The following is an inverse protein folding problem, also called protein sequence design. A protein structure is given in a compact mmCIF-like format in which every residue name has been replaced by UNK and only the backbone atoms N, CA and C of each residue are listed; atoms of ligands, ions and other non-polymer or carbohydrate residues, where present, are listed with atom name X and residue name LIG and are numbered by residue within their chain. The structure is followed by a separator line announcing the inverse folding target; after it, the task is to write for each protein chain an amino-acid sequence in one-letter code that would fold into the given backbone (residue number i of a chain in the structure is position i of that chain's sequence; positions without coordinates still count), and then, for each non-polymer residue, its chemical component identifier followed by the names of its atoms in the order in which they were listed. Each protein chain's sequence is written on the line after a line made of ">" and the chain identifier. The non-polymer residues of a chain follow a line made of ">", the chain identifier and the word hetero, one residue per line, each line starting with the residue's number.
data_IF_328501944822
#
_entry.id   IF_328501944822
#
_cell.length_a   1.000
_cell.length_b   1.000
_cell.length_c   1.000
_cell.angle_alpha   90.00
_cell.angle_beta   90.00
_cell.angle_gamma   90.00
#
_symmetry.space_group_name_H-M   'P 1'
#
loop_
_entity.id
_entity.type
_entity.pdbx_description
1 polymer ?
#
# COMPACT_ATOMS: atom_id res chain seq x y z
N UNK A 1 20.70 -37.74 29.66
CA UNK A 1 20.49 -37.07 28.07
C UNK A 1 19.07 -36.56 28.88
N UNK A 2 18.71 -35.56 29.12
CA UNK A 2 17.33 -34.96 28.94
C UNK A 2 17.12 -33.55 29.05
N UNK A 3 17.07 -33.16 27.12
CA UNK A 3 16.61 -32.24 26.62
C UNK A 3 15.57 -31.28 27.44
N UNK A 4 15.89 -30.41 27.91
CA UNK A 4 15.41 -28.92 28.72
C UNK A 4 15.07 -28.29 27.51
N UNK A 5 13.48 -28.44 26.98
CA UNK A 5 13.10 -27.57 25.86
C UNK A 5 12.27 -26.37 26.74
N UNK A 6 13.40 -25.90 26.93
CA UNK A 6 12.90 -24.05 27.15
C UNK A 6 11.67 -23.53 26.39
N UNK A 7 10.75 -23.82 26.59
CA UNK A 7 9.48 -23.11 26.17
C UNK A 7 9.24 -21.77 26.92
N UNK A 8 10.13 -20.54 26.35
CA UNK A 8 10.29 -19.43 26.85
C UNK A 8 9.18 -19.05 26.44
N UNK A 9 8.05 -19.36 26.36
CA UNK A 9 6.58 -19.00 26.11
C UNK A 9 6.23 -17.74 26.93
N UNK A 10 5.32 -16.48 26.87
CA UNK A 10 4.97 -15.52 27.72
C UNK A 10 6.19 -14.45 27.93
N UNK A 11 6.47 -13.63 26.35
CA UNK A 11 6.96 -12.57 27.10
C UNK A 11 6.62 -11.13 27.67
N UNK A 12 6.92 -11.16 28.33
CA UNK A 12 6.26 -10.32 29.71
C UNK A 12 5.99 -8.86 28.60
N UNK A 13 5.24 -8.07 28.76
CA UNK A 13 5.10 -6.92 28.50
C UNK A 13 6.55 -5.90 29.10
N UNK A 14 7.63 -5.91 29.21
CA UNK A 14 9.03 -5.23 29.61
C UNK A 14 8.59 -4.33 28.93
N UNK A 15 8.12 -3.00 29.82
CA UNK A 15 8.70 -1.64 29.52
C UNK A 15 9.76 -1.46 28.40
N UNK A 16 9.65 -0.75 27.51
CA UNK A 16 10.70 -0.45 26.48
C UNK A 16 12.19 0.10 26.98
N UNK A 17 13.00 -0.59 26.61
CA UNK A 17 14.14 -0.50 27.95
C UNK A 17 14.49 1.28 27.47
N UNK A 18 14.95 1.64 28.91
CA UNK A 18 15.65 3.08 29.04
C UNK A 18 17.06 3.22 28.47
N UNK A 19 17.69 1.86 27.66
CA UNK A 19 19.23 2.18 27.41
C UNK A 19 19.08 0.71 26.26
N UNK A 20 18.74 0.74 25.41
CA UNK A 20 18.82 -0.07 24.39
C UNK A 20 20.71 -0.58 24.33
N UNK A 21 20.69 -2.08 24.28
CA UNK A 21 22.00 -3.12 24.19
C UNK A 21 22.14 -3.43 22.95
N UNK A 22 23.08 -2.49 22.03
CA UNK A 22 23.19 -2.82 20.78
C UNK A 22 24.26 -4.39 20.83
N UNK A 23 23.26 -5.49 19.98
CA UNK A 23 23.86 -6.82 19.96
C UNK A 23 25.34 -7.07 19.29
N UNK A 24 26.14 -7.74 19.50
CA UNK A 24 27.60 -7.74 19.29
C UNK A 24 26.71 -8.46 17.49
N UNK A 25 27.88 -7.90 16.23
CA UNK A 25 28.04 -8.47 14.84
C UNK A 25 28.65 -9.65 14.79
N UNK A 26 28.79 -9.85 13.53
CA UNK A 26 29.68 -10.81 13.21
C UNK A 26 31.27 -10.33 13.45
N UNK A 27 32.04 -11.14 13.69
CA UNK A 27 33.27 -10.95 14.32
C UNK A 27 34.52 -9.46 12.98
N UNK A 28 33.90 -10.00 11.43
CA UNK A 28 34.50 -8.96 10.86
C UNK A 28 33.85 -7.24 10.59
N UNK A 29 32.45 -7.43 11.14
CA UNK A 29 31.45 -6.11 11.20
C UNK A 29 32.24 -5.49 12.54
N UNK A 30 32.20 -5.79 13.44
CA UNK A 30 32.93 -5.62 14.46
C UNK A 30 34.69 -5.14 14.85
N UNK A 31 35.14 -5.76 13.98
CA UNK A 31 37.30 -5.46 13.75
C UNK A 31 37.04 -4.08 12.74
N UNK A 32 36.11 -4.48 11.49
CA UNK A 32 35.38 -2.99 10.73
C UNK A 32 35.24 -1.88 11.63
N UNK A 33 34.15 -1.82 12.81
CA UNK A 33 33.81 -0.75 13.57
C UNK A 33 34.48 -0.16 14.50
N UNK A 34 35.39 -1.03 14.88
CA UNK A 34 36.85 -1.34 15.60
C UNK A 34 37.92 0.04 15.14
N UNK A 35 37.91 -0.26 14.11
CA UNK A 35 39.31 -0.08 13.10
C UNK A 35 38.46 1.51 13.09
N UNK A 36 37.40 1.40 12.31
CA UNK A 36 36.82 3.07 11.77
C UNK A 36 36.39 3.95 13.10
N UNK A 37 36.28 3.52 14.01
CA UNK A 37 35.87 4.48 15.28
C UNK A 37 36.96 4.74 15.94
N UNK A 38 38.38 3.89 15.55
CA UNK A 38 39.36 4.24 16.20
C UNK A 38 39.78 5.19 15.30
N UNK A 39 40.22 5.40 14.08
CA UNK A 39 40.35 6.57 12.80
C UNK A 39 39.08 8.07 13.21
N UNK A 40 37.60 7.62 13.65
CA UNK A 40 37.42 8.74 13.41
C UNK A 40 37.45 9.40 15.00
N UNK A 41 37.69 8.83 15.74
CA UNK A 41 38.51 9.84 17.06
C UNK A 41 39.65 10.26 16.70
N UNK A 42 40.46 9.92 15.47
CA UNK A 42 41.62 10.78 15.12
C UNK A 42 41.31 12.23 14.01
N UNK A 43 40.61 11.80 13.01
CA UNK A 43 40.28 12.37 11.89
C UNK A 43 39.11 12.67 11.89
N UNK A 44 37.64 12.79 12.86
CA UNK A 44 36.46 12.70 12.74
C UNK A 44 35.73 12.78 11.61
N UNK A 45 36.32 11.98 10.67
CA UNK A 45 35.82 11.63 9.25
C UNK A 45 34.80 10.54 9.66
N UNK A 46 33.74 10.90 9.16
CA UNK A 46 32.98 9.40 9.50
C UNK A 46 32.59 7.86 8.47
N UNK A 47 32.38 7.14 9.12
CA UNK A 47 33.13 5.87 8.08
C UNK A 47 32.11 5.68 6.57
N UNK A 48 32.53 5.63 5.50
CA UNK A 48 31.48 5.18 4.22
C UNK A 48 31.46 3.81 4.84
N UNK A 49 29.87 3.60 4.88
CA UNK A 49 29.70 2.34 5.65
C UNK A 49 29.20 1.12 4.67
N UNK A 50 30.00 0.28 4.01
CA UNK A 50 29.62 -0.35 3.15
C UNK A 50 28.44 -1.77 3.20
N UNK A 51 27.51 -1.46 1.94
CA UNK A 51 26.14 -1.89 1.64
C UNK A 51 25.70 -3.40 2.70
N UNK A 52 26.81 -3.80 2.56
CA UNK A 52 27.01 -5.94 3.62
C UNK A 52 26.88 -5.32 4.90
N UNK A 53 27.89 -4.74 5.57
CA UNK A 53 27.75 -4.06 6.64
C UNK A 53 26.73 -3.49 7.53
N UNK A 54 26.20 -2.39 6.79
CA UNK A 54 25.04 -1.98 6.87
C UNK A 54 23.69 -2.68 6.44
N UNK A 55 23.71 -3.66 5.97
CA UNK A 55 22.56 -4.81 6.13
C UNK A 55 22.79 -5.59 7.09
N UNK A 56 23.82 -6.01 7.47
CA UNK A 56 23.75 -7.02 8.48
C UNK A 56 23.74 -6.07 10.22
N UNK A 57 23.99 -4.84 10.48
CA UNK A 57 24.13 -4.12 11.73
C UNK A 57 22.15 -4.02 11.67
N UNK A 58 21.98 -3.71 10.30
CA UNK A 58 19.79 -3.43 10.37
C UNK A 58 20.01 -4.88 10.87
N UNK A 59 19.91 -5.73 10.45
CA UNK A 59 19.37 -7.16 10.35
C UNK A 59 19.58 -7.74 11.81
N UNK A 60 20.61 -7.64 12.71
CA UNK A 60 20.51 -7.96 13.85
C UNK A 60 20.04 -6.91 14.76
N UNK A 61 19.92 -5.81 14.72
CA UNK A 61 19.01 -4.25 15.56
C UNK A 61 17.64 -5.40 15.22
N UNK A 62 17.18 -5.26 14.30
CA UNK A 62 15.89 -5.76 14.01
C UNK A 62 15.59 -7.03 15.01
N UNK A 63 16.44 -8.20 14.88
CA UNK A 63 15.83 -9.06 15.48
C UNK A 63 15.68 -8.80 16.86
N UNK A 64 16.96 -7.95 17.85
CA UNK A 64 16.88 -7.46 18.93
C UNK A 64 15.86 -6.88 19.18
N UNK A 65 15.21 -6.14 18.54
CA UNK A 65 14.10 -5.39 18.29
C UNK A 65 12.59 -5.89 18.96
N UNK A 66 12.77 -7.20 17.81
CA UNK A 66 11.27 -7.97 17.53
C UNK A 66 11.53 -9.12 19.46
N UNK A 67 12.57 -9.01 19.51
CA UNK A 67 12.16 -9.63 21.05
C UNK A 67 12.06 -9.16 22.19
N UNK A 68 12.46 -7.28 22.21
CA UNK A 68 11.68 -6.61 23.38
C UNK A 68 10.45 -6.14 22.47
N UNK A 69 9.67 -5.94 21.70
CA UNK A 69 8.60 -5.35 21.37
C UNK A 69 8.60 -5.48 19.86
N UNK A 70 7.47 -6.70 19.76
CA UNK A 70 7.15 -6.75 18.13
C UNK A 70 6.35 -5.74 17.32
N UNK A 71 6.05 -5.01 17.82
CA UNK A 71 5.72 -3.90 17.31
C UNK A 71 5.61 -2.30 17.72
N UNK A 72 7.28 -1.69 17.54
CA UNK A 72 7.88 -0.67 18.22
C UNK A 72 7.39 0.81 17.40
N UNK A 73 7.37 1.29 18.48
CA UNK A 73 6.79 3.15 17.82
C UNK A 73 8.37 3.65 17.09
N UNK A 74 8.36 4.70 16.27
CA UNK A 74 9.38 5.18 15.46
C UNK A 74 9.97 5.54 16.70
N UNK A 75 9.57 6.54 17.86
CA UNK A 75 10.63 6.99 18.37
C UNK A 75 11.38 5.58 19.54
N UNK A 76 10.88 4.46 19.70
CA UNK A 76 11.36 3.47 20.19
C UNK A 76 12.87 3.16 19.31
N UNK A 77 12.45 3.15 17.87
CA UNK A 77 13.24 2.71 16.81
C UNK A 77 14.47 3.74 16.73
N UNK A 78 14.13 5.19 17.45
CA UNK A 78 15.01 6.13 17.18
C UNK A 78 16.37 6.10 18.74
N UNK A 79 15.79 5.48 19.71
CA UNK A 79 16.77 5.20 20.72
C UNK A 79 17.67 4.21 20.34
N UNK A 80 16.79 3.29 19.65
CA UNK A 80 18.20 2.03 19.09
C UNK A 80 19.45 2.74 18.39
N UNK A 81 18.72 3.61 17.56
CA UNK A 81 20.02 4.30 16.72
C UNK A 81 21.05 4.87 17.31
N UNK A 82 20.24 5.67 18.49
CA UNK A 82 20.62 6.84 18.89
C UNK A 82 21.93 5.77 19.96
N UNK A 83 21.44 4.65 20.55
CA UNK A 83 22.47 3.60 21.29
C UNK A 83 23.34 3.12 20.02
N UNK A 84 22.87 2.70 18.98
CA UNK A 84 24.17 2.40 18.22
C UNK A 84 24.87 3.32 17.59
N UNK A 85 24.81 4.79 17.57
CA UNK A 85 25.67 5.53 17.15
C UNK A 85 26.80 5.98 18.23
N UNK A 86 26.05 6.18 19.22
CA UNK A 86 26.55 6.41 21.10
C UNK A 86 27.58 5.20 20.97
N UNK A 87 27.82 4.11 20.61
CA UNK A 87 28.79 2.50 20.42
C UNK A 87 29.58 3.23 19.72
N UNK A 88 29.15 3.60 18.58
CA UNK A 88 30.03 3.34 17.18
C UNK A 88 30.17 4.69 16.66
N UNK A 89 30.61 5.56 16.94
CA UNK A 89 30.41 6.96 16.40
C UNK A 89 30.81 7.41 15.54
N UNK A 90 31.48 6.52 14.49
CA UNK A 90 32.29 6.47 13.15
C UNK A 90 31.33 6.40 12.05
N UNK A 91 29.85 6.12 12.63
CA UNK A 91 28.82 5.96 11.84
C UNK A 91 27.61 7.06 11.97
N UNK A 92 27.87 8.12 12.27
CA UNK A 92 27.21 9.42 12.65
C UNK A 92 27.74 10.30 11.65
N UNK A 93 26.42 10.98 10.53
CA UNK A 93 26.17 11.53 9.59
C UNK A 93 26.88 12.91 9.64
N UNK A 94 27.55 13.23 9.24
CA UNK A 94 27.65 15.12 9.23
C UNK A 94 26.87 15.77 8.55
N UNK A 95 25.88 15.93 8.90
CA UNK A 95 24.44 16.84 8.60
C UNK A 95 24.28 17.95 9.66
N UNK A 96 23.41 19.11 9.06
CA UNK A 96 22.68 19.80 10.08
C UNK A 96 22.37 19.84 11.25
N UNK A 97 21.28 18.65 10.62
CA UNK A 97 20.41 18.23 12.06
C UNK A 97 20.13 16.90 11.88
N UNK A 98 20.56 16.28 12.85
CA UNK A 98 20.57 15.08 13.63
C UNK A 98 21.17 13.55 13.11
N UNK A 99 22.58 13.74 12.99
CA UNK A 99 23.37 13.10 12.45
C UNK A 99 23.14 11.29 12.45
N UNK A 100 21.90 11.42 12.61
CA UNK A 100 21.81 9.62 12.63
C UNK A 100 19.78 9.36 11.96
N UNK A 101 19.51 10.38 11.12
CA UNK A 101 18.25 10.35 10.69
C UNK A 101 18.16 9.59 9.44
N UNK A 102 19.03 8.90 9.15
CA UNK A 102 19.62 8.33 7.82
C UNK A 102 19.39 6.59 8.13
N UNK A 103 20.13 6.42 9.55
CA UNK A 103 19.85 5.37 10.01
C UNK A 103 18.30 5.01 10.45
N UNK A 104 18.04 6.09 11.61
CA UNK A 104 16.69 5.82 11.85
C UNK A 104 15.78 5.50 10.57
N UNK A 105 15.66 5.91 9.48
CA UNK A 105 14.67 5.30 8.60
C UNK A 105 15.17 4.32 7.71
N UNK A 106 16.60 4.14 7.82
CA UNK A 106 17.59 2.63 7.11
C UNK A 106 16.46 1.26 8.39
N UNK A 107 16.33 1.65 9.63
CA UNK A 107 16.21 1.05 10.67
C UNK A 107 14.47 0.70 10.44
N UNK A 108 13.76 1.27 10.30
CA UNK A 108 12.33 1.67 10.38
C UNK A 108 12.04 1.35 9.63
N UNK A 109 12.08 0.95 8.07
CA UNK A 109 11.91 0.28 6.87
C UNK A 109 12.18 -1.16 7.03
N UNK A 110 13.53 -1.24 7.79
CA UNK A 110 14.09 -2.66 7.89
C UNK A 110 13.13 -3.25 8.56
N UNK A 111 12.37 -2.42 10.20
CA UNK A 111 11.69 -3.45 10.78
C UNK A 111 10.03 -4.44 10.28
N UNK A 112 9.82 -2.86 9.43
CA UNK A 112 8.56 -3.14 8.28
C UNK A 112 9.17 -4.45 7.54
N UNK A 113 10.51 -4.64 6.72
CA UNK A 113 10.16 -5.46 5.72
C UNK A 113 10.22 -6.46 6.69
N UNK A 114 10.76 -7.20 7.69
CA UNK A 114 11.10 -7.83 8.52
C UNK A 114 9.85 -8.42 9.10
N UNK A 115 8.83 -7.87 9.77
CA UNK A 115 7.51 -7.87 9.98
C UNK A 115 6.61 -9.05 8.93
N UNK A 116 7.41 -8.42 7.47
CA UNK A 116 6.44 -8.87 6.34
C UNK A 116 7.10 -10.24 6.07
N UNK A 117 8.24 -10.53 6.34
CA UNK A 117 8.94 -12.03 6.31
C UNK A 117 8.13 -12.88 7.49
N UNK A 118 7.95 -12.26 8.71
CA UNK A 118 7.74 -12.86 9.76
C UNK A 118 6.30 -13.25 9.70
N UNK A 119 5.27 -12.07 9.20
CA UNK A 119 4.24 -12.73 8.83
C UNK A 119 3.99 -13.85 7.57
N UNK A 120 4.74 -13.94 6.51
CA UNK A 120 4.75 -14.75 5.23
C UNK A 120 5.36 -16.37 6.13
N UNK A 121 5.74 -16.23 6.84
CA UNK A 121 7.11 -17.40 7.66
C UNK A 121 5.71 -17.57 8.37
N UNK A 122 4.43 -17.28 8.89
CA UNK A 122 3.19 -17.68 10.31
C UNK A 122 3.33 -17.43 11.37
N UNK A 123 4.09 -16.49 11.76
CA UNK A 123 4.35 -15.95 13.07
C UNK A 123 3.11 -15.32 13.73
N UNK A 124 2.68 -15.72 14.56
CA UNK A 124 1.23 -15.23 15.22
C UNK A 124 1.09 -13.58 16.10
N UNK A 125 2.36 -13.71 16.41
CA UNK A 125 2.42 -12.03 17.25
C UNK A 125 2.57 -11.08 15.97
N UNK A 126 2.69 -11.35 14.61
CA UNK A 126 2.73 -10.12 13.66
C UNK A 126 1.57 -10.58 12.53
N UNK A 127 1.24 -11.40 13.27
CA UNK A 127 -0.27 -12.26 11.86
C UNK A 127 -1.46 -11.55 12.50
N UNK A 128 -1.88 -10.80 13.81
CA UNK A 128 -3.14 -10.37 14.57
C UNK A 128 -3.72 -8.78 13.63
N UNK A 129 -3.41 -8.76 12.36
CA UNK A 129 -3.88 -7.95 11.16
C UNK A 129 -4.73 -8.83 10.52
N UNK A 130 -4.19 -9.97 10.43
CA UNK A 130 -5.58 -11.34 9.39
C UNK A 130 -7.07 -11.15 9.53
N UNK A 131 -7.62 -10.27 9.33
CA UNK A 131 -8.71 -10.20 9.26
C UNK A 131 -9.36 -12.06 9.49
N UNK A 132 -9.71 -11.94 10.56
CA UNK A 132 -10.67 -13.10 11.48
C UNK A 132 -11.33 -13.36 9.90
N UNK A 133 -11.15 -14.50 9.82
CA UNK A 133 -12.17 -15.30 8.88
C UNK A 133 -13.55 -15.42 9.28
N UNK A 134 -14.35 -15.16 8.54
CA UNK A 134 -15.86 -15.26 8.76
C UNK A 134 -16.15 -16.91 9.07
N UNK A 135 -16.82 -17.36 9.55
CA UNK A 135 -17.37 -18.86 10.09
C UNK A 135 -17.74 -19.72 9.47
N UNK A 136 -17.21 -19.65 7.51
CA UNK A 136 -17.66 -20.31 6.70
C UNK A 136 -17.29 -20.94 5.74
N UNK A 137 -15.38 -20.87 5.85
CA UNK A 137 -14.67 -21.28 4.89
C UNK A 137 -14.61 -21.04 3.46
N UNK A 138 -15.21 -20.52 3.23
CA UNK A 138 -15.33 -19.71 1.73
C UNK A 138 -13.85 -18.83 1.33
N UNK A 139 -13.21 -18.88 0.69
CA UNK A 139 -12.07 -18.52 0.24
C UNK A 139 -12.32 -17.47 -0.13
N UNK A 140 -12.04 -15.74 0.57
CA UNK A 140 -12.49 -15.10 -0.24
C UNK A 140 -11.36 -14.54 -1.42
N UNK A 141 -12.08 -14.50 -2.56
CA UNK A 141 -11.64 -14.13 -3.58
C UNK A 141 -9.97 -13.10 -3.58
N UNK A 142 -9.03 -13.66 -4.01
CA UNK A 142 -7.88 -13.34 -4.64
C UNK A 142 -8.45 -11.58 -5.66
N UNK A 143 -8.04 -10.48 -4.86
CA UNK A 143 -8.75 -9.21 -5.31
C UNK A 143 -7.68 -9.79 -7.06
N UNK A 144 -8.03 -9.87 -7.98
CA UNK A 144 -6.43 -9.52 -9.25
C UNK A 144 -6.85 -8.16 -9.17
N UNK A 145 -5.25 -7.72 -8.67
CA UNK A 145 -4.72 -6.31 -9.11
C UNK A 145 -4.98 -6.05 -10.28
N UNK A 146 -5.46 -4.55 -10.63
CA UNK A 146 -5.83 -4.73 -11.58
C UNK A 146 -3.89 -3.97 -12.58
N UNK A 147 -3.88 -5.01 -13.40
CA UNK A 147 -2.63 -4.52 -14.12
C UNK A 147 -2.57 -3.60 -14.64
N UNK A 148 -1.89 -2.24 -14.71
CA UNK A 148 -1.38 -1.47 -16.01
C UNK A 148 -1.69 -1.97 -17.28
N UNK A 149 -2.25 -1.56 -18.11
CA UNK A 149 -2.72 -2.11 -19.22
C UNK A 149 -3.65 -3.34 -19.80
N UNK A 150 -4.42 -3.70 -18.67
CA UNK A 150 -5.24 -5.12 -18.85
C UNK A 150 -7.07 -4.21 -19.45
N UNK A 151 -6.51 -4.61 -20.69
CA UNK A 151 -8.13 -3.65 -21.55
C UNK A 151 -8.51 -5.33 -21.97
N UNK A 152 -9.78 -6.03 -21.24
CA UNK A 152 -10.40 -7.38 -22.12
C UNK A 152 -11.32 -7.02 -23.51
N UNK A 153 -11.63 -5.86 -23.61
CA UNK A 153 -12.10 -5.74 -25.04
C UNK A 153 -11.18 -5.77 -26.52
N UNK A 154 -9.93 -6.41 -26.83
CA UNK A 154 -9.68 -6.74 -28.16
C UNK A 154 -10.82 -7.22 -29.21
N UNK A 155 -11.16 -6.24 -30.19
CA UNK A 155 -11.78 -7.44 -31.50
C UNK A 155 -11.43 -8.74 -31.46
N UNK A 156 -11.67 -10.00 -32.12
CA UNK A 156 -10.66 -10.96 -32.18
C UNK A 156 -10.24 -10.48 -33.39
N UNK A 157 -8.22 -11.09 -33.38
CA UNK A 157 -7.35 -10.57 -34.22
C UNK A 157 -7.32 -12.01 -34.74
N UNK A 158 -6.33 -11.99 -36.19
CA UNK A 158 -6.51 -13.36 -37.03
C UNK A 158 -5.14 -14.11 -36.12
N UNK A 159 -5.51 -15.15 -36.27
CA UNK A 159 -4.39 -16.33 -35.62
C UNK A 159 -2.85 -16.12 -36.09
N UNK A 160 -2.38 -15.96 -34.60
CA UNK A 160 -0.25 -16.02 -34.81
C UNK A 160 0.17 -15.11 -34.03
N UNK A 161 -0.54 -13.72 -33.54
CA UNK A 161 0.06 -12.75 -32.65
C UNK A 161 -0.14 -13.27 -30.93
N UNK A 162 0.89 -13.19 -30.35
CA UNK A 162 0.86 -13.63 -28.78
C UNK A 162 0.49 -11.69 -27.91
N UNK A 163 -0.25 -12.03 -27.62
CA UNK A 163 -1.07 -11.01 -26.93
C UNK A 163 -0.25 -10.21 -25.82
N UNK A 164 0.43 -10.42 -25.48
CA UNK A 164 1.78 -9.79 -24.48
C UNK A 164 2.55 -8.88 -25.18
N UNK A 165 2.99 -8.70 -26.47
CA UNK A 165 3.70 -8.00 -27.34
C UNK A 165 2.48 -6.71 -27.88
N UNK A 166 1.52 -6.76 -28.24
CA UNK A 166 0.87 -5.50 -28.63
C UNK A 166 0.24 -5.11 -27.38
N UNK A 167 -0.34 -5.37 -26.47
CA UNK A 167 -0.42 -4.79 -25.31
C UNK A 167 -0.12 -3.65 -24.84
N UNK A 168 1.75 -3.90 -24.77
CA UNK A 168 2.94 -3.39 -24.47
C UNK A 168 3.21 -1.84 -25.41
N UNK A 169 3.05 -2.65 -27.02
CA UNK A 169 3.06 -1.21 -28.05
C UNK A 169 1.71 0.00 -27.71
N UNK A 170 0.50 -0.81 -27.77
CA UNK A 170 -0.47 0.39 -27.64
C UNK A 170 -0.80 1.36 -26.27
N UNK A 171 0.07 0.58 -25.29
CA UNK A 171 -0.25 1.74 -24.26
C UNK A 171 1.31 2.48 -24.26
N UNK A 172 2.19 2.45 -25.24
CA UNK A 172 3.30 3.11 -25.24
C UNK A 172 2.56 4.05 -26.44
N UNK A 173 1.66 3.88 -27.57
CA UNK A 173 1.45 4.91 -28.24
C UNK A 173 0.68 6.09 -27.41
N UNK A 174 -0.10 5.35 -26.77
CA UNK A 174 -1.70 6.62 -26.04
C UNK A 174 -1.09 7.18 -25.19
N UNK A 175 -0.02 7.19 -24.25
CA UNK A 175 1.04 7.44 -23.39
C UNK A 175 1.93 8.66 -23.68
N UNK A 176 2.64 8.01 -24.83
CA UNK A 176 3.85 8.97 -26.15
C UNK A 176 3.10 9.81 -26.58
N UNK A 177 1.98 9.67 -27.53
CA UNK A 177 1.79 9.85 -28.44
C UNK A 177 0.58 11.08 -28.04
N UNK A 178 0.02 11.20 -27.49
CA UNK A 178 -0.96 11.81 -26.84
C UNK A 178 -1.85 11.83 -28.30
N UNK A 179 -2.97 10.79 -28.74
CA UNK A 179 -3.72 10.82 -29.96
C UNK A 179 -5.14 12.01 -29.20
N UNK A 180 -5.88 12.01 -30.58
CA UNK A 180 -7.34 12.71 -30.15
C UNK A 180 -8.37 11.72 -29.44
N UNK A 181 -9.12 11.82 -28.56
CA UNK A 181 -10.29 11.16 -27.83
C UNK A 181 -10.92 10.37 -29.68
N UNK A 182 -11.33 11.28 -30.57
CA UNK A 182 -11.37 10.08 -31.72
C UNK A 182 -11.01 9.20 -32.39
N UNK A 183 -9.77 9.29 -32.11
CA UNK A 183 -8.89 8.16 -32.91
C UNK A 183 -8.66 7.12 -31.68
N UNK A 184 -9.03 7.31 -30.79
CA UNK A 184 -8.79 6.06 -29.73
C UNK A 184 -10.36 5.46 -29.61
N UNK A 185 -11.27 6.69 -29.65
CA UNK A 185 -13.03 5.90 -29.68
C UNK A 185 -12.94 4.96 -31.43
N UNK A 186 -12.04 5.43 -32.52
CA UNK A 186 -12.36 4.71 -33.47
C UNK A 186 -11.98 3.86 -33.21
N UNK A 187 -10.73 3.03 -32.34
CA UNK A 187 -10.11 1.99 -32.52
C UNK A 187 -10.30 1.24 -31.10
N UNK A 188 -10.64 1.60 -30.09
CA UNK A 188 -11.10 1.07 -29.05
C UNK A 188 -12.51 1.59 -28.75
N UNK A 189 -13.17 1.61 -28.92
CA UNK A 189 -14.73 1.91 -29.28
C UNK A 189 -15.59 1.19 -27.92
N UNK A 190 -15.70 -0.08 -27.21
CA UNK A 190 -15.23 -0.25 -26.10
C UNK A 190 -15.01 0.39 -24.72
N UNK A 191 -13.78 1.05 -24.81
CA UNK A 191 -13.49 1.62 -23.92
C UNK A 191 -14.66 2.91 -23.58
N UNK A 192 -15.46 3.27 -24.44
CA UNK A 192 -16.89 4.54 -24.75
C UNK A 192 -18.09 3.90 -24.07
N UNK A 193 -18.28 2.33 -24.45
CA UNK A 193 -19.28 1.82 -24.22
C UNK A 193 -19.64 1.61 -22.42
N UNK A 194 -20.68 1.96 -22.18
CA UNK A 194 -21.30 2.47 -21.21
C UNK A 194 -21.25 0.90 -20.02
N UNK A 195 -22.19 -0.19 -20.49
CA UNK A 195 -21.81 -1.65 -20.24
C UNK A 195 -20.09 -2.18 -19.81
N UNK A 196 -19.70 -1.67 -20.62
CA UNK A 196 -17.95 -2.28 -21.09
C UNK A 196 -17.58 -1.01 -19.52
N UNK A 197 -17.57 -0.14 -19.10
CA UNK A 197 -17.25 0.64 -18.65
C UNK A 197 -17.79 0.35 -17.33
N UNK A 198 -18.91 -0.01 -16.98
CA UNK A 198 -19.64 -0.61 -15.78
C UNK A 198 -18.65 -1.86 -15.27
N UNK A 199 -18.81 -3.08 -16.14
CA UNK A 199 -17.93 -4.53 -16.00
C UNK A 199 -16.94 -4.42 -15.51
N UNK A 200 -15.91 -3.15 -16.27
CA UNK A 200 -14.16 -3.37 -16.21
C UNK A 200 -14.32 -2.38 -14.29
N UNK A 201 -14.95 -1.36 -14.50
CA UNK A 201 -15.23 -0.73 -12.98
C UNK A 201 -15.95 -1.41 -11.64
N UNK A 202 -16.86 -3.02 -11.76
CA UNK A 202 -17.49 -3.76 -11.36
C UNK A 202 -15.82 -5.04 -11.27
N UNK A 203 -15.34 -5.35 -12.32
CA UNK A 203 -14.39 -5.72 -12.01
C UNK A 203 -13.20 -5.46 -11.06
N UNK A 204 -12.30 -4.23 -11.03
CA UNK A 204 -11.55 -3.83 -10.70
C UNK A 204 -11.87 -3.45 -9.41
N UNK A 205 -13.20 -2.94 -9.03
CA UNK A 205 -13.62 -2.49 -7.64
C UNK A 205 -14.43 -2.98 -6.56
N UNK A 206 -15.07 -3.87 -7.70
CA UNK A 206 -16.24 -5.01 -6.60
C UNK A 206 -17.43 -4.25 -6.37
N UNK A 207 -17.13 -2.76 -6.87
CA UNK A 207 -18.48 -2.27 -6.81
C UNK A 207 -19.81 -1.96 -8.10
N UNK A 208 -20.48 -3.15 -8.16
CA UNK A 208 -21.49 -2.49 -9.41
C UNK A 208 -21.67 -0.62 -9.44
N UNK A 209 -21.02 -0.15 -10.02
CA UNK A 209 -21.70 1.42 -10.61
C UNK A 209 -22.96 2.04 -10.85
N UNK A 210 -23.39 1.24 -11.56
CA UNK A 210 -24.98 1.54 -11.79
C UNK A 210 -25.80 0.99 -10.76
N UNK A 211 -25.97 -0.33 -10.10
CA UNK A 211 -26.71 -0.02 -8.96
C UNK A 211 -26.47 1.17 -7.55
N UNK A 212 -25.40 0.99 -7.51
CA UNK A 212 -24.83 2.29 -6.31
C UNK A 212 -25.28 3.33 -6.90
N UNK A 213 -24.98 3.69 -8.08
CA UNK A 213 -26.16 5.04 -8.43
C UNK A 213 -26.93 5.22 -8.48
N UNK A 214 -28.01 4.38 -8.97
CA UNK A 214 -29.19 4.23 -8.73
C UNK A 214 -29.45 4.03 -7.72
N UNK A 215 -29.16 3.65 -6.33
CA UNK A 215 -29.48 3.24 -4.55
C UNK A 215 -29.16 4.97 -3.93
N UNK A 216 -28.16 5.36 -4.73
CA UNK A 216 -28.55 6.99 -4.43
C UNK A 216 -28.85 8.11 -4.33
N UNK A 217 -29.06 7.78 -6.17
CA UNK A 217 -30.74 8.17 -6.66
C UNK A 217 -31.78 8.29 -6.01
N UNK A 218 -32.35 7.18 -5.40
CA UNK A 218 -33.24 6.87 -5.20
C UNK A 218 -32.80 7.08 -3.55
N UNK A 219 -32.05 6.98 -2.73
CA UNK A 219 -31.87 7.77 -1.75
C UNK A 219 -32.54 9.38 -1.84
N UNK A 220 -31.63 9.73 -2.64
CA UNK A 220 -31.04 11.45 -2.25
C UNK A 220 -32.34 11.94 -3.11
N UNK A 221 -32.63 11.57 -4.60
CA UNK A 221 -33.88 12.74 -4.97
C UNK A 221 -34.48 12.94 -4.77
N UNK A 222 -35.72 12.55 -3.81
CA UNK A 222 -36.96 12.94 -2.97
C UNK A 222 -36.88 13.96 -2.21
N UNK A 223 -35.60 13.84 -1.38
CA UNK A 223 -35.02 15.20 -0.44
C UNK A 223 -34.87 16.44 -1.72
N UNK A 224 -34.07 16.11 -2.41
CA UNK A 224 -33.54 17.25 -3.45
C UNK A 224 -34.76 17.54 -4.45
N UNK A 225 -35.48 16.93 -4.74
CA UNK A 225 -36.70 16.98 -5.67
C UNK A 225 -37.77 18.57 -4.52
N UNK A 226 -37.85 17.65 -3.64
CA UNK A 226 -38.94 18.66 -2.47
C UNK A 226 -37.96 20.28 -1.91
N UNK A 227 -36.96 20.68 -1.99
CA UNK A 227 -36.05 21.08 -1.87
C UNK A 227 -36.06 22.34 -3.29
N UNK A 228 -36.11 21.60 -4.44
CA UNK A 228 -36.02 22.49 -5.32
C UNK A 228 -37.64 22.96 -5.51
N UNK A 229 -38.52 21.89 -5.60
CA UNK A 229 -40.24 22.59 -5.66
C UNK A 229 -40.07 23.61 -4.88
N UNK A 230 -40.30 23.72 -3.23
CA UNK A 230 -40.01 24.80 -2.50
C UNK A 230 -39.43 25.84 -2.89
N UNK A 231 -38.30 26.30 -3.92
CA UNK A 231 -37.74 27.11 -4.08
C UNK A 231 -38.25 27.46 -5.43
N UNK A 232 -39.11 29.21 -5.34
CA UNK A 232 -39.64 29.63 -6.43
C UNK A 232 -38.72 30.57 -7.28
N UNK A 233 -37.84 29.97 -7.94
CA UNK A 233 -36.70 30.08 -8.71
C UNK A 233 -37.03 29.70 -10.15
N UNK A 234 -37.27 30.46 -11.37
CA UNK A 234 -37.28 30.39 -12.70
C UNK A 234 -37.31 29.20 -13.27
N UNK A 235 -35.59 29.03 -13.14
CA UNK A 235 -34.95 28.16 -13.56
C UNK A 235 -35.32 26.54 -13.71
N UNK A 236 -35.60 26.39 -12.23
CA UNK A 236 -35.73 25.66 -11.56
C UNK A 236 -37.02 24.51 -11.77
N UNK A 237 -38.24 25.28 -12.35
CA UNK A 237 -39.15 25.10 -12.83
C UNK A 237 -39.19 24.76 -13.96
N UNK A 238 -38.06 25.47 -15.18
CA UNK A 238 -38.43 25.63 -16.06
C UNK A 238 -37.98 23.78 -16.45
N UNK A 239 -37.49 23.50 -15.72
CA UNK A 239 -36.17 22.40 -15.74
C UNK A 239 -37.44 20.70 -15.12
N UNK A 240 -38.13 21.20 -13.87
CA UNK A 240 -38.91 19.86 -13.48
C UNK A 240 -40.09 19.97 -14.09
N UNK A 241 -40.70 20.93 -14.78
CA UNK A 241 -41.70 20.45 -15.40
C UNK A 241 -41.83 20.05 -17.13
N UNK A 242 -40.78 19.57 -17.45
CA UNK A 242 -40.44 18.42 -18.53
C UNK A 242 -40.07 16.92 -17.77
N UNK A 243 -39.52 17.46 -16.57
CA UNK A 243 -39.45 16.00 -15.65
C UNK A 243 -40.33 15.40 -15.35
N UNK A 244 -41.75 16.41 -14.73
CA UNK A 244 -43.02 15.51 -14.06
C UNK A 244 -43.44 15.04 -15.22
N UNK A 245 -43.59 15.99 -16.83
CA UNK A 245 -44.31 15.28 -17.73
C UNK A 245 -43.70 13.29 -18.42
N UNK A 246 -42.46 13.50 -18.66
CA UNK A 246 -41.78 12.43 -18.98
C UNK A 246 -42.20 11.69 -17.95
N UNK A 247 -42.17 11.53 -16.35
CA UNK A 247 -42.48 10.71 -15.42
C UNK A 247 -43.65 10.13 -15.31
N UNK A 248 -44.49 11.45 -15.68
CA UNK A 248 -45.78 10.67 -16.07
C UNK A 248 -46.12 10.00 -17.37
N UNK A 249 -45.58 9.91 -18.28
CA UNK A 249 -45.33 9.33 -19.52
C UNK A 249 -45.05 8.01 -19.24
N UNK A 250 -44.06 7.68 -18.28
CA UNK A 250 -43.36 6.65 -18.14
C UNK A 250 -44.23 5.53 -17.42
N UNK A 251 -45.00 6.42 -16.28
CA UNK A 251 -45.57 5.23 -15.38
C UNK A 251 -47.13 4.99 -16.36
N UNK A 252 -47.75 6.24 -17.49
CA UNK A 252 -48.65 5.59 -18.27
C UNK A 252 -48.16 4.24 -18.93
N UNK A 253 -47.19 4.39 -19.81
CA UNK A 253 -46.43 3.19 -20.61
C UNK A 253 -46.27 1.75 -19.74
N UNK A 254 -46.22 1.88 -18.06
CA UNK A 254 -45.98 0.71 -16.86
C UNK A 254 -47.05 0.20 -16.95
N UNK A 255 -48.51 0.84 -16.86
CA UNK A 255 -49.65 0.98 -16.75
C UNK A 255 -50.91 0.26 -17.41
N UNK A 256 -50.42 0.58 -18.53
CA UNK A 256 -51.28 -0.04 -19.89
C UNK A 256 -50.05 -0.92 -21.02
#
# INVERSE_FOLDING_TARGET
>A
MTSQSTSKNLREATHWPSRFEVPKFSIDVELRLKKANNSYHQTKVPLDVPRDVKSEILSKLVQAIFEVKPYPTRNEVGSVVIALVRKHPCLTEEQPSSGWDAWLTSLWFKVGNYHFKLRQAGMPEVAINRKRYGKDGVAKFSLKKSRRVEINFVPDHPEGQMNETLEEESSREVVEDQPLVREIEERWPAMFLTDEICREFERITKVNLMATFQSALEKFAPALLKLYRSKKESEFRALLVPLDEKVRESIYDTLF
#
